data_IF_379624047381
#
_entry.id   IF_379624047381
#
_cell.length_a   1.000
_cell.length_b   1.000
_cell.length_c   1.000
_cell.angle_alpha   90.00
_cell.angle_beta   90.00
_cell.angle_gamma   90.00
#
_symmetry.space_group_name_H-M   'P 1'
#
loop_
_entity.id
_entity.type
_entity.pdbx_description
1 polymer ?
#
# COMPACT_ATOMS: atom_id res chain seq x y z
N UNK A 1 -6.22 -31.73 5.52
CA UNK A 1 -6.37 -30.25 5.66
C UNK A 1 -7.55 -29.83 6.69
N UNK A 2 -6.89 -29.76 7.83
CA UNK A 2 -7.68 -28.79 9.05
C UNK A 2 -7.72 -27.57 9.05
N UNK A 3 -8.92 -26.64 8.87
CA UNK A 3 -8.75 -24.89 9.57
C UNK A 3 -9.25 -24.90 10.70
N UNK A 4 -8.33 -24.05 11.71
CA UNK A 4 -9.03 -23.62 12.81
C UNK A 4 -8.97 -22.49 12.82
N UNK A 5 -10.08 -21.53 12.94
CA UNK A 5 -9.56 -19.76 13.36
C UNK A 5 -9.89 -19.82 14.50
N UNK A 6 -8.70 -18.66 14.73
CA UNK A 6 -8.92 -18.20 16.11
C UNK A 6 -9.27 -16.64 16.23
N UNK A 7 -8.87 -15.63 15.24
CA UNK A 7 -9.59 -14.45 15.33
C UNK A 7 -9.55 -13.79 14.48
N UNK A 8 -10.43 -12.91 13.69
CA UNK A 8 -10.93 -12.54 12.40
C UNK A 8 -11.38 -11.07 12.56
N UNK A 9 -10.82 -9.72 12.11
CA UNK A 9 -11.25 -8.65 12.37
C UNK A 9 -10.65 -8.02 10.93
N UNK A 10 -11.57 -6.70 10.80
CA UNK A 10 -11.23 -5.86 9.34
C UNK A 10 -10.07 -6.03 8.69
N UNK A 11 -8.62 -5.51 9.57
CA UNK A 11 -7.57 -5.74 9.15
C UNK A 11 -6.39 -6.78 9.81
N UNK A 12 -7.31 -7.86 10.37
CA UNK A 12 -6.46 -9.11 10.69
C UNK A 12 -7.40 -10.31 10.73
N UNK A 13 -6.29 -11.56 10.29
CA UNK A 13 -6.90 -13.07 10.33
C UNK A 13 -6.09 -13.75 10.94
N UNK A 14 -6.14 -14.24 12.15
CA UNK A 14 -5.18 -15.43 12.30
C UNK A 14 -5.89 -16.71 12.31
N UNK A 15 -5.25 -18.17 11.93
CA UNK A 15 -5.85 -19.18 11.59
C UNK A 15 -4.39 -20.31 12.14
N UNK A 16 -4.86 -21.71 12.49
CA UNK A 16 -4.24 -22.45 12.14
C UNK A 16 -4.47 -23.64 11.02
N UNK A 17 -3.84 -24.19 10.30
CA UNK A 17 -3.93 -24.96 9.78
C UNK A 17 -2.69 -26.27 9.33
N UNK A 18 -3.61 -27.27 9.97
CA UNK A 18 -3.48 -29.15 10.22
C UNK A 18 -3.94 -30.01 9.22
N UNK A 19 -2.60 -30.96 9.07
CA UNK A 19 -2.79 -31.97 7.85
C UNK A 19 -2.40 -31.39 6.38
N UNK A 20 -1.52 -30.19 6.58
CA UNK A 20 -1.19 -29.96 5.01
C UNK A 20 0.27 -29.73 5.09
N UNK A 21 0.65 -29.81 3.97
CA UNK A 21 2.55 -29.88 3.55
C UNK A 21 3.07 -28.33 4.07
N UNK A 22 4.22 -28.13 4.62
CA UNK A 22 4.55 -26.54 5.03
C UNK A 22 4.86 -26.01 3.75
N UNK A 23 5.33 -26.48 2.24
CA UNK A 23 5.33 -26.36 1.31
C UNK A 23 4.48 -24.90 0.43
N UNK A 24 3.05 -25.62 0.77
CA UNK A 24 1.69 -25.22 0.94
C UNK A 24 1.40 -23.89 1.18
N UNK A 25 1.72 -24.06 2.39
CA UNK A 25 1.27 -22.99 3.54
C UNK A 25 2.76 -21.77 3.56
N UNK A 26 3.38 -22.16 2.93
CA UNK A 26 4.74 -21.25 2.99
C UNK A 26 4.37 -20.85 1.66
N UNK A 27 4.08 -21.56 0.53
CA UNK A 27 3.62 -20.70 -0.92
C UNK A 27 2.21 -19.75 -0.95
N UNK A 28 1.46 -20.22 0.24
CA UNK A 28 0.29 -19.02 -0.03
C UNK A 28 0.70 -17.68 1.39
N UNK A 29 1.72 -17.75 2.21
CA UNK A 29 2.45 -16.49 2.42
C UNK A 29 3.15 -16.13 1.59
N UNK A 30 3.58 -16.59 0.50
CA UNK A 30 4.68 -15.61 -0.36
C UNK A 30 3.39 -15.00 -1.16
N UNK A 31 2.63 -15.80 -1.81
CA UNK A 31 1.93 -15.41 -2.39
C UNK A 31 0.43 -13.86 -2.03
N UNK A 32 0.54 -14.10 -0.91
CA UNK A 32 -0.20 -12.92 0.22
C UNK A 32 0.69 -11.51 0.22
N UNK A 33 1.75 -12.13 0.28
CA UNK A 33 2.61 -10.71 0.30
C UNK A 33 2.92 -10.06 -0.95
N UNK A 34 3.45 -10.97 -2.20
CA UNK A 34 3.97 -10.63 -3.52
C UNK A 34 2.77 -10.80 -4.61
N UNK A 35 1.56 -11.11 -4.62
CA UNK A 35 1.13 -11.47 -5.70
C UNK A 35 -0.54 -10.71 -5.12
N UNK A 36 -0.93 -10.08 -3.98
CA UNK A 36 -2.12 -9.09 -4.04
C UNK A 36 -1.80 -7.94 -4.72
N UNK A 37 -2.60 -7.29 -5.67
CA UNK A 37 -2.65 -6.21 -6.59
C UNK A 37 -3.12 -5.44 -5.04
N UNK A 38 -2.19 -4.05 -5.34
CA UNK A 38 -2.88 -3.25 -4.59
C UNK A 38 -2.23 -1.72 -5.61
N UNK A 39 -3.08 -0.14 -5.16
CA UNK A 39 -2.55 0.54 -5.69
C UNK A 39 -1.88 1.47 -5.11
N UNK A 40 -0.83 1.93 -5.61
CA UNK A 40 0.10 2.41 -4.91
C UNK A 40 0.24 3.57 -5.97
N UNK A 41 0.85 5.46 -5.23
CA UNK A 41 1.90 6.42 -6.52
C UNK A 41 2.96 5.61 -7.20
N UNK A 42 2.89 5.51 -8.47
CA UNK A 42 4.39 5.45 -9.43
C UNK A 42 4.54 6.68 -9.89
N UNK A 43 4.12 7.70 -9.94
CA UNK A 43 5.07 8.44 -10.83
C UNK A 43 4.57 10.28 -9.82
N UNK A 44 5.40 11.11 -9.49
CA UNK A 44 4.96 11.69 -8.65
C UNK A 44 5.55 12.81 -9.50
N UNK A 45 4.77 13.94 -10.06
CA UNK A 45 4.97 15.33 -11.15
C UNK A 45 4.84 16.34 -9.53
N UNK A 46 6.25 17.27 -9.90
CA UNK A 46 6.63 18.26 -8.96
C UNK A 46 6.54 19.38 -10.12
N UNK A 47 5.78 20.53 -9.72
CA UNK A 47 5.64 21.50 -10.42
C UNK A 47 6.71 22.77 -9.47
N UNK A 48 7.46 23.12 -10.50
CA UNK A 48 8.16 24.49 -9.80
C UNK A 48 7.67 25.33 -10.01
N UNK A 49 7.60 26.72 -9.21
CA UNK A 49 7.19 27.95 -8.80
C UNK A 49 5.71 28.21 -8.54
N UNK A 50 4.97 29.42 -8.36
CA UNK A 50 3.90 29.60 -7.97
C UNK A 50 2.99 29.16 -8.95
N UNK A 51 2.00 27.83 -8.36
CA UNK A 51 0.62 27.55 -9.59
C UNK A 51 -0.57 28.41 -8.81
N UNK A 52 -1.16 28.78 -9.48
CA UNK A 52 -2.49 29.53 -9.31
C UNK A 52 -4.06 28.20 -9.63
N UNK A 53 -4.41 28.01 -8.36
CA UNK A 53 -6.04 27.33 -8.49
C UNK A 53 -6.96 28.21 -8.82
N UNK A 54 -8.29 27.63 -9.51
CA UNK A 54 -9.20 28.31 -9.92
C UNK A 54 -10.04 28.96 -8.98
N UNK A 55 -9.67 28.84 -7.78
CA UNK A 55 -10.17 30.15 -6.45
C UNK A 55 -9.16 30.66 -6.19
N UNK A 56 -7.91 31.34 -7.31
CA UNK A 56 -6.27 31.90 -6.79
C UNK A 56 -5.93 31.57 -5.64
N UNK A 57 -5.66 30.26 -4.85
CA UNK A 57 -4.85 29.94 -4.11
C UNK A 57 -3.66 29.87 -4.77
N UNK A 58 -2.37 30.59 -4.29
CA UNK A 58 -1.08 29.89 -4.80
C UNK A 58 -0.55 28.79 -4.10
N UNK A 59 -0.07 27.78 -4.53
CA UNK A 59 1.05 26.75 -4.37
C UNK A 59 2.19 26.45 -4.99
N UNK A 60 3.11 26.29 -4.13
CA UNK A 60 4.65 26.44 -4.77
C UNK A 60 5.18 25.33 -3.60
N UNK A 61 6.02 23.46 -4.30
CA UNK A 61 6.79 23.28 -3.89
C UNK A 61 7.97 23.22 -3.04
N UNK A 62 7.93 24.36 -2.08
CA UNK A 62 9.17 24.73 -1.72
C UNK A 62 9.00 24.27 -0.25
N UNK A 63 9.63 23.21 -0.48
CA UNK A 63 10.35 22.53 0.99
C UNK A 63 11.20 21.87 1.45
N UNK A 64 11.89 21.68 2.91
CA UNK A 64 13.14 21.43 3.21
C UNK A 64 13.57 20.15 2.89
N UNK A 65 12.56 19.62 2.14
CA UNK A 65 13.09 17.81 1.89
C UNK A 65 12.83 17.71 0.47
N UNK A 66 13.96 17.60 0.20
CA UNK A 66 13.94 17.03 -1.42
C UNK A 66 13.16 16.01 -1.85
N UNK A 67 12.39 16.07 -3.38
CA UNK A 67 11.77 15.72 -3.96
C UNK A 67 11.82 14.10 -4.33
N UNK A 68 12.73 13.63 -3.83
CA UNK A 68 13.03 12.09 -4.08
C UNK A 68 12.32 11.29 -2.91
N UNK A 69 12.64 12.44 -1.82
CA UNK A 69 12.50 11.97 -0.64
C UNK A 69 10.26 12.22 -0.51
N UNK A 70 10.14 12.99 -0.58
CA UNK A 70 9.54 13.26 -0.83
C UNK A 70 8.06 12.22 -1.58
N UNK A 71 8.42 11.90 -2.90
CA UNK A 71 8.23 11.03 -3.67
C UNK A 71 7.79 9.29 -3.29
N UNK A 72 9.47 8.99 -2.42
CA UNK A 72 9.26 8.36 -1.97
C UNK A 72 8.17 7.65 -0.38
N UNK A 73 8.08 9.08 0.24
CA UNK A 73 7.34 9.04 1.16
C UNK A 73 5.76 8.65 0.60
N UNK A 74 5.27 9.42 -0.22
CA UNK A 74 3.93 9.27 -1.27
C UNK A 74 3.72 7.62 -1.43
N UNK A 75 4.41 6.92 -2.33
CA UNK A 75 4.93 5.64 -2.57
C UNK A 75 4.57 4.85 -1.40
N UNK A 76 4.75 4.66 -0.43
CA UNK A 76 4.87 4.34 1.08
C UNK A 76 2.98 4.23 1.27
N UNK A 77 2.19 5.28 1.10
CA UNK A 77 1.07 5.66 1.50
C UNK A 77 0.29 4.28 1.01
N UNK A 78 -0.47 4.02 2.09
CA UNK A 78 -1.26 2.57 1.97
C UNK A 78 -2.84 3.31 1.57
N UNK A 79 -2.80 3.41 -0.06
CA UNK A 79 -4.29 3.72 -0.79
C UNK A 79 -4.96 2.75 -0.21
N UNK A 80 -6.47 2.95 -0.15
CA UNK A 80 -7.44 2.27 -0.07
C UNK A 80 -7.97 2.25 -1.40
N UNK A 81 -7.98 1.06 -1.85
CA UNK A 81 -8.01 0.43 -3.19
C UNK A 81 -9.34 -0.21 -3.04
N UNK A 82 -10.60 -0.23 -3.73
CA UNK A 82 -11.69 -1.03 -4.08
C UNK A 82 -11.58 -1.91 -5.17
N UNK A 83 -11.53 -2.97 -5.19
CA UNK A 83 -11.14 -3.77 -6.32
C UNK A 83 -12.70 -4.10 -7.36
N UNK A 84 -13.53 -3.74 -6.94
CA UNK A 84 -14.77 -4.21 -7.58
C UNK A 84 -15.02 -3.09 -8.81
#
# INVERSE_FOLDING_TARGET
>A
MKLQLRELTDTRCSFVVDDVRPDIVNTLRRTLISRVPKMAIDEVEFHMGPIRDEEGREYDSNSALFDEIIAHRLSMVPIPTDLE
#
